data_IF_354665078212
#
_entry.id   IF_354665078212
#
_cell.length_a   1.000
_cell.length_b   1.000
_cell.length_c   1.000
_cell.angle_alpha   90.00
_cell.angle_beta   90.00
_cell.angle_gamma   90.00
#
_symmetry.space_group_name_H-M   'P 1'
#
loop_
_entity.id
_entity.type
_entity.pdbx_description
1 polymer ?
#
# COMPACT_ATOMS: atom_id res chain seq x y z
N UNK A 1 -29.60 -19.17 18.50
CA UNK A 1 -30.16 -18.34 17.49
C UNK A 1 -28.99 -18.92 16.63
N UNK A 2 -29.60 -19.64 15.37
CA UNK A 2 -29.21 -20.67 14.16
C UNK A 2 -28.31 -19.30 13.20
N UNK A 3 -27.97 -19.78 12.49
CA UNK A 3 -27.47 -20.79 11.68
C UNK A 3 -25.83 -21.07 10.90
N UNK A 4 -25.79 -22.06 11.28
CA UNK A 4 -24.52 -22.62 10.01
C UNK A 4 -23.73 -21.47 8.90
N UNK A 5 -22.25 -21.80 9.06
CA UNK A 5 -21.67 -20.99 8.26
C UNK A 5 -21.63 -21.60 7.40
N UNK A 6 -22.33 -21.01 6.02
CA UNK A 6 -22.76 -21.70 4.39
C UNK A 6 -20.92 -21.11 3.88
N UNK A 7 -20.00 -22.02 3.80
CA UNK A 7 -19.28 -22.52 3.19
C UNK A 7 -19.06 -21.64 1.80
N UNK A 8 -19.92 -21.71 1.25
CA UNK A 8 -19.95 -21.02 -0.12
C UNK A 8 -20.79 -19.72 -0.26
N UNK A 9 -21.68 -19.19 0.80
CA UNK A 9 -21.86 -17.76 0.10
C UNK A 9 -21.36 -16.93 1.46
N UNK A 10 -19.65 -17.63 2.29
CA UNK A 10 -19.77 -16.56 2.77
C UNK A 10 -18.27 -15.76 2.08
N UNK A 11 -17.84 -16.44 1.17
CA UNK A 11 -17.18 -15.94 0.25
C UNK A 11 -17.38 -14.63 -0.52
N UNK A 12 -18.48 -14.75 -1.29
CA UNK A 12 -19.21 -13.94 -1.85
C UNK A 12 -19.82 -12.78 -1.51
N UNK A 13 -20.45 -13.11 -0.28
CA UNK A 13 -20.99 -12.11 0.95
C UNK A 13 -19.44 -10.86 0.58
N UNK A 14 -18.72 -11.59 1.40
CA UNK A 14 -16.93 -10.63 1.95
C UNK A 14 -16.92 -9.88 0.62
N UNK A 15 -16.71 -10.36 -0.95
CA UNK A 15 -16.65 -9.73 -2.12
C UNK A 15 -17.14 -8.73 -2.25
N UNK A 16 -18.66 -8.64 -2.53
CA UNK A 16 -19.76 -7.42 -1.96
C UNK A 16 -19.69 -6.66 -1.40
N UNK A 17 -19.30 -7.37 -0.07
CA UNK A 17 -18.68 -5.87 0.79
C UNK A 17 -17.71 -5.41 1.19
N UNK A 18 -16.57 -5.70 0.43
CA UNK A 18 -15.50 -5.25 0.21
C UNK A 18 -14.88 -4.61 -0.83
N UNK A 19 -15.76 -4.37 -2.02
CA UNK A 19 -16.27 -3.55 -3.52
C UNK A 19 -16.69 -2.73 -3.23
N UNK A 20 -17.88 -2.70 -2.03
CA UNK A 20 -18.50 -1.46 -1.85
C UNK A 20 -17.85 -0.58 -0.72
N UNK A 21 -16.55 -0.98 -0.09
CA UNK A 21 -15.90 -0.01 0.59
C UNK A 21 -14.60 0.45 -0.06
N UNK A 22 -14.63 0.08 -1.32
CA UNK A 22 -13.05 0.02 -1.85
C UNK A 22 -13.94 1.48 -2.36
N UNK A 23 -12.76 2.69 -2.61
CA UNK A 23 -12.64 4.22 -2.81
C UNK A 23 -11.59 4.47 -3.69
N UNK A 24 -11.66 5.34 -4.48
CA UNK A 24 -10.49 6.47 -5.32
C UNK A 24 -9.54 4.82 -5.84
N UNK A 25 -8.73 5.16 -5.80
CA UNK A 25 -7.47 4.28 -7.34
C UNK A 25 -8.08 2.69 -6.57
N UNK A 26 -8.30 2.68 -5.39
CA UNK A 26 -8.26 1.41 -5.27
C UNK A 26 -9.82 0.51 -5.76
N UNK A 27 -10.94 1.46 -6.00
CA UNK A 27 -12.01 1.11 -7.09
C UNK A 27 -11.37 1.04 -8.28
N UNK A 28 -10.85 2.01 -8.95
CA UNK A 28 -10.65 1.96 -10.22
C UNK A 28 -9.48 0.96 -10.53
N UNK A 29 -8.43 0.71 -9.48
CA UNK A 29 -7.83 -0.76 -9.67
C UNK A 29 -8.48 -1.99 -9.84
N UNK A 30 -10.17 -2.39 -9.05
CA UNK A 30 -10.90 -3.36 -9.09
C UNK A 30 -11.65 -3.43 -10.13
N UNK A 31 -12.17 -2.01 -11.10
CA UNK A 31 -12.56 -2.01 -12.56
C UNK A 31 -11.70 -2.32 -13.97
N UNK A 32 -10.56 -2.38 -13.52
CA UNK A 32 -9.46 -2.69 -14.35
C UNK A 32 -9.05 -4.19 -14.25
N UNK A 33 -9.61 -4.63 -13.45
CA UNK A 33 -9.81 -6.65 -12.99
C UNK A 33 -10.10 -6.93 -14.48
N UNK A 34 -9.47 -8.21 -14.92
CA UNK A 34 -10.04 -9.32 -15.96
C UNK A 34 -11.07 -9.57 -15.10
N UNK A 35 -12.86 -9.80 -15.48
CA UNK A 35 -13.70 -10.35 -15.13
C UNK A 35 -13.62 -11.88 -14.94
N UNK A 36 -13.06 -12.60 -14.94
CA UNK A 36 -12.55 -14.03 -14.82
C UNK A 36 -11.39 -13.88 -13.85
N UNK A 37 -10.55 -12.91 -13.44
CA UNK A 37 -9.31 -13.10 -12.71
C UNK A 37 -9.92 -13.31 -10.84
N UNK A 38 -10.77 -13.27 -10.94
CA UNK A 38 -10.74 -13.28 -9.32
C UNK A 38 -11.89 -14.27 -9.45
N UNK A 39 -12.37 -15.63 -8.96
CA UNK A 39 -13.30 -16.48 -8.22
C UNK A 39 -13.76 -16.45 -7.02
N UNK A 40 -12.67 -16.56 -6.38
CA UNK A 40 -12.91 -16.44 -4.63
C UNK A 40 -12.35 -15.06 -3.98
N UNK A 41 -12.14 -14.78 -2.69
CA UNK A 41 -12.38 -14.21 -1.69
C UNK A 41 -11.07 -13.60 -1.24
N UNK A 42 -9.89 -15.38 -1.26
CA UNK A 42 -9.04 -15.40 -1.18
C UNK A 42 -7.94 -15.08 -2.42
N UNK A 43 -8.45 -14.95 -3.67
CA UNK A 43 -7.88 -14.27 -4.78
C UNK A 43 -7.73 -12.46 -4.49
N UNK A 44 -9.32 -12.59 -4.21
CA UNK A 44 -9.03 -11.06 -4.39
C UNK A 44 -8.38 -10.01 -3.47
N UNK A 45 -8.43 -11.03 -1.92
CA UNK A 45 -7.52 -10.03 -0.99
C UNK A 45 -5.99 -10.57 -1.62
N UNK A 46 -5.52 -11.60 -2.25
CA UNK A 46 -3.98 -11.57 -2.66
C UNK A 46 -3.69 -10.75 -3.50
N UNK A 47 -4.44 -10.50 -4.46
CA UNK A 47 -4.22 -9.30 -5.88
C UNK A 47 -4.67 -8.23 -5.05
N UNK A 48 -5.46 -7.77 -4.18
CA UNK A 48 -5.13 -6.43 -3.04
C UNK A 48 -3.88 -6.32 -2.74
N UNK A 49 -3.49 -6.78 -1.77
CA UNK A 49 -2.56 -6.93 -0.97
C UNK A 49 -1.35 -6.76 -1.90
N UNK A 50 -1.18 -7.75 -3.04
CA UNK A 50 0.17 -7.43 -4.18
C UNK A 50 -0.23 -6.15 -4.40
N UNK A 51 -1.10 -5.14 -5.19
CA UNK A 51 -1.06 -4.04 -5.35
C UNK A 51 -0.87 -3.03 -4.32
N UNK A 52 -1.62 -3.17 -3.48
CA UNK A 52 -1.35 -2.48 -2.63
C UNK A 52 -0.80 -2.36 -0.83
N UNK A 53 -0.02 -3.31 -1.35
CA UNK A 53 0.79 -4.21 0.26
C UNK A 53 2.17 -4.55 -0.23
N UNK A 54 2.40 -4.87 -1.02
CA UNK A 54 3.46 -5.37 -1.76
C UNK A 54 4.66 -4.15 -2.23
N UNK A 55 4.09 -2.80 -2.19
CA UNK A 55 4.59 -1.57 -2.26
C UNK A 55 5.48 -1.10 -0.85
N UNK A 56 4.42 -1.46 0.03
CA UNK A 56 5.31 -1.70 1.52
C UNK A 56 6.83 -2.33 1.40
N UNK A 57 7.46 -2.13 1.09
CA UNK A 57 8.79 -2.03 1.46
C UNK A 57 9.40 -3.01 2.29
N UNK A 58 9.66 -4.09 2.58
CA UNK A 58 10.22 -4.20 3.72
C UNK A 58 11.77 -3.67 3.86
N UNK A 59 12.28 -2.20 3.76
CA UNK A 59 13.13 -1.61 4.56
C UNK A 59 13.78 -2.46 5.01
N UNK A 60 15.19 -3.36 4.31
CA UNK A 60 16.43 -3.81 4.97
C UNK A 60 16.92 -2.70 6.05
N UNK A 61 17.38 -3.72 6.54
CA UNK A 61 18.37 -2.81 8.12
C UNK A 61 19.43 -2.07 6.98
N UNK A 62 19.61 -2.73 5.93
CA UNK A 62 20.95 -2.23 5.25
C UNK A 62 20.60 -0.69 4.39
N UNK A 63 19.46 -0.63 4.11
CA UNK A 63 18.73 0.55 3.73
C UNK A 63 18.25 1.49 4.89
N UNK A 64 18.09 1.36 5.87
CA UNK A 64 17.88 1.76 6.96
C UNK A 64 19.57 2.80 7.72
N UNK A 65 20.54 2.26 7.61
CA UNK A 65 21.96 2.44 8.02
C UNK A 65 22.45 3.21 6.70
N UNK A 66 22.00 3.35 5.60
CA UNK A 66 22.28 4.27 4.59
C UNK A 66 21.62 5.68 4.72
N UNK A 67 20.40 5.50 5.20
CA UNK A 67 19.92 6.84 5.10
C UNK A 67 20.35 7.56 6.63
N UNK A 68 21.66 7.96 6.18
CA UNK A 68 22.12 9.26 6.75
C UNK A 68 23.30 10.04 5.93
N UNK A 69 22.17 11.33 5.81
CA UNK A 69 22.35 12.59 5.03
C UNK A 69 21.88 12.51 3.96
N UNK A 70 20.38 12.95 3.78
CA UNK A 70 19.96 13.85 2.72
C UNK A 70 21.23 15.63 3.05
N UNK A 71 21.84 15.52 2.38
CA UNK A 71 23.08 16.64 2.74
C UNK A 71 21.83 17.56 1.65
N UNK A 72 21.50 18.80 2.54
CA UNK A 72 20.97 20.05 2.04
C UNK A 72 21.07 21.47 2.88
N UNK A 73 22.10 21.53 3.16
CA UNK A 73 22.27 23.23 3.73
C UNK A 73 23.47 23.80 3.21
N UNK A 74 23.07 24.11 1.47
CA UNK A 74 24.41 25.70 1.57
C UNK A 74 23.42 26.86 2.19
N UNK A 75 23.88 28.17 2.25
CA UNK A 75 25.02 28.82 1.85
C UNK A 75 25.50 29.67 3.29
N UNK A 76 26.71 30.54 2.85
CA UNK A 76 26.99 31.82 3.15
C UNK A 76 27.24 32.05 4.25
N UNK A 77 28.48 32.52 4.42
CA UNK A 77 29.22 33.72 4.16
C UNK A 77 29.09 34.50 5.53
N UNK A 78 30.15 34.94 6.16
CA UNK A 78 30.17 36.05 6.99
C UNK A 78 31.96 36.25 7.00
N UNK A 79 32.30 36.96 5.80
CA UNK A 79 33.83 37.54 6.46
C UNK A 79 33.43 38.53 7.67
N UNK A 80 35.09 38.05 8.17
CA UNK A 80 35.28 39.42 9.26
C UNK A 80 36.66 40.36 8.72
N UNK A 81 36.70 41.28 8.14
CA UNK A 81 37.53 42.33 7.79
C UNK A 81 38.83 42.47 8.75
N UNK A 82 40.03 42.59 8.30
CA UNK A 82 40.44 43.34 9.38
C UNK A 82 40.13 44.35 10.13
N UNK A 83 40.81 44.30 11.56
CA UNK A 83 41.47 45.66 12.47
C UNK A 83 42.62 45.65 12.43
N UNK A 84 43.37 46.71 12.44
CA UNK A 84 44.82 46.66 12.01
C UNK A 84 46.13 46.88 13.32
#
# INVERSE_FOLDING_TARGET
METCHNAGTSGDHMVKQFVRSLKGNAFEWYTELESDSIDSWAQLEGEFLNCFFSTRHTVSMVELTSAKKCHEEPAQTSTNGGES
#
